data_IF_011086043806
#
_entry.id   IF_011086043806
#
_cell.length_a   1.000
_cell.length_b   1.000
_cell.length_c   1.000
_cell.angle_alpha   90.00
_cell.angle_beta   90.00
_cell.angle_gamma   90.00
#
_symmetry.space_group_name_H-M   'P 1'
#
loop_
_entity.id
_entity.type
_entity.pdbx_description
1 polymer ?
#
# COMPACT_ATOMS: atom_id res chain seq x y z
N UNK A 1 -12.27 -30.10 7.93
CA UNK A 1 -11.79 -29.41 6.96
C UNK A 1 -10.34 -28.99 6.62
N UNK A 2 -9.81 -28.83 5.82
CA UNK A 2 -8.18 -29.14 5.16
C UNK A 2 -7.70 -28.11 5.18
N UNK A 3 -6.30 -27.80 5.62
CA UNK A 3 -5.57 -27.12 5.68
C UNK A 3 -4.47 -26.68 4.51
N UNK A 4 -4.42 -26.46 3.87
CA UNK A 4 -3.54 -26.08 2.32
C UNK A 4 -2.34 -25.42 2.29
N UNK A 5 -0.86 -25.39 1.81
CA UNK A 5 -0.50 -24.00 1.30
C UNK A 5 0.06 -23.31 2.93
N UNK A 6 -0.26 -22.18 2.50
CA UNK A 6 -0.19 -20.75 3.73
C UNK A 6 -1.01 -21.07 4.80
N UNK A 7 -1.98 -21.62 4.69
CA UNK A 7 -3.06 -21.82 5.76
C UNK A 7 -2.83 -22.64 6.46
N UNK A 8 -1.91 -23.92 6.01
CA UNK A 8 -1.25 -24.59 7.37
C UNK A 8 -0.35 -24.52 7.65
N UNK A 9 0.37 -23.32 6.83
CA UNK A 9 1.72 -22.50 7.67
C UNK A 9 0.94 -21.87 8.97
N UNK A 10 0.17 -21.00 8.63
CA UNK A 10 -0.58 -20.33 9.61
C UNK A 10 -1.10 -21.11 11.20
N UNK A 11 -1.92 -21.90 10.68
CA UNK A 11 -2.07 -23.21 11.54
C UNK A 11 -1.01 -23.83 12.94
N UNK A 12 -0.03 -23.76 11.88
CA UNK A 12 1.58 -24.36 12.70
C UNK A 12 2.91 -23.09 12.74
N UNK A 13 2.48 -22.30 12.57
CA UNK A 13 3.03 -20.94 13.04
C UNK A 13 2.81 -20.53 14.45
N UNK A 14 4.09 -20.55 15.22
CA UNK A 14 4.11 -20.25 16.96
C UNK A 14 4.57 -18.69 17.19
N UNK A 15 5.17 -18.17 16.26
CA UNK A 15 5.42 -16.63 16.07
C UNK A 15 4.44 -15.64 17.25
N UNK A 16 5.48 -14.88 18.15
CA UNK A 16 4.47 -14.37 19.32
C UNK A 16 3.11 -13.18 18.43
N UNK A 17 3.87 -12.56 17.02
CA UNK A 17 2.60 -11.39 16.88
C UNK A 17 2.81 -12.15 15.02
N UNK A 18 1.42 -12.86 14.56
CA UNK A 18 1.09 -12.81 13.47
C UNK A 18 0.41 -12.17 12.52
N UNK A 19 0.34 -11.30 11.44
CA UNK A 19 -0.34 -10.81 10.28
C UNK A 19 -1.13 -11.46 9.26
N UNK A 20 -2.04 -12.23 9.46
CA UNK A 20 -2.99 -12.86 8.38
C UNK A 20 -3.60 -12.37 7.28
N UNK A 21 -2.70 -11.40 6.46
CA UNK A 21 -3.49 -10.61 5.48
C UNK A 21 -4.15 -11.41 4.75
N UNK A 22 -4.28 -10.72 3.39
CA UNK A 22 -5.36 -11.17 2.28
C UNK A 22 -6.78 -11.04 1.38
N UNK A 23 -6.45 -11.46 0.65
CA UNK A 23 -8.07 -11.62 -0.13
C UNK A 23 -9.52 -12.13 0.59
N UNK A 24 -10.58 -10.83 -0.06
CA UNK A 24 -11.40 -11.75 0.42
C UNK A 24 -12.06 -13.20 -0.13
N UNK A 25 -12.51 -13.77 0.98
CA UNK A 25 -12.87 -15.34 0.78
C UNK A 25 -11.33 -16.41 1.21
N UNK A 26 -10.97 -15.57 1.51
CA UNK A 26 -9.21 -16.67 1.44
C UNK A 26 -9.32 -17.01 2.65
N UNK A 27 -10.16 -17.05 3.53
CA UNK A 27 -10.17 -18.26 4.77
C UNK A 27 -9.72 -18.15 5.75
N UNK A 28 -9.39 -16.90 5.75
CA UNK A 28 -8.68 -16.12 7.10
C UNK A 28 -9.28 -16.18 8.29
N UNK A 29 -10.28 -15.36 8.83
CA UNK A 29 -10.88 -15.56 9.79
C UNK A 29 -11.45 -16.86 10.56
N UNK A 30 -11.38 -18.05 9.40
CA UNK A 30 -11.65 -19.81 9.65
C UNK A 30 -10.71 -19.86 9.90
N UNK A 31 -9.69 -20.07 9.44
CA UNK A 31 -8.39 -20.64 9.83
C UNK A 31 -7.70 -20.07 11.04
N UNK A 32 -7.70 -18.92 11.06
CA UNK A 32 -7.56 -18.26 12.63
C UNK A 32 -7.93 -18.56 13.68
N UNK A 33 -9.31 -18.47 13.52
CA UNK A 33 -10.19 -19.44 14.67
C UNK A 33 -10.06 -20.71 15.31
N UNK A 34 -10.04 -21.93 13.90
CA UNK A 34 -9.26 -23.38 14.73
C UNK A 34 -8.30 -23.27 14.79
N UNK A 35 -6.95 -22.47 14.85
CA UNK A 35 -5.92 -21.94 15.41
C UNK A 35 -5.91 -21.93 16.98
N UNK A 36 -6.75 -20.79 17.51
CA UNK A 36 -7.07 -20.35 18.62
C UNK A 36 -8.40 -21.89 19.01
N UNK A 37 -8.80 -22.27 18.43
CA UNK A 37 -9.76 -23.45 19.15
C UNK A 37 -8.60 -24.65 19.22
N UNK A 38 -7.34 -25.18 18.97
CA UNK A 38 -6.53 -26.12 19.02
C UNK A 38 -5.71 -25.31 20.17
N UNK A 39 -5.70 -24.28 20.18
CA UNK A 39 -4.82 -23.72 21.73
C UNK A 39 -5.94 -24.12 22.95
N UNK A 40 -7.02 -23.51 22.21
CA UNK A 40 -8.08 -24.31 23.43
C UNK A 40 -7.75 -25.76 24.30
N UNK A 41 -7.59 -26.64 23.19
CA UNK A 41 -7.43 -28.06 23.20
C UNK A 41 -6.52 -28.51 23.60
N UNK A 42 -5.23 -27.39 23.72
CA UNK A 42 -3.52 -27.95 23.86
C UNK A 42 -3.19 -27.50 25.03
N UNK A 43 -4.31 -26.65 25.49
CA UNK A 43 -3.52 -25.99 26.72
C UNK A 43 -4.82 -25.66 27.27
N UNK A 44 -4.69 -26.92 28.77
CA UNK A 44 -5.94 -26.65 29.43
C UNK A 44 -6.26 -25.28 30.59
N UNK A 45 -7.28 -24.55 30.17
CA UNK A 45 -6.95 -23.65 31.36
C UNK A 45 -6.85 -21.96 30.60
N UNK A 46 -6.40 -22.06 29.41
CA UNK A 46 -5.89 -20.90 28.74
C UNK A 46 -6.74 -19.40 28.55
N UNK A 47 -6.80 -18.90 28.64
CA UNK A 47 -7.25 -17.60 28.52
C UNK A 47 -6.85 -17.13 27.18
N UNK A 48 -8.28 -16.76 25.98
CA UNK A 48 -8.05 -16.26 25.16
C UNK A 48 -8.70 -15.39 24.67
N UNK A 49 -8.44 -13.96 24.16
CA UNK A 49 -9.67 -12.94 23.82
C UNK A 49 -9.50 -13.05 22.18
N UNK A 50 -11.23 -13.56 21.72
CA UNK A 50 -11.48 -12.84 20.30
C UNK A 50 -11.97 -11.58 20.03
N UNK A 51 -11.51 -10.97 18.92
CA UNK A 51 -12.25 -9.45 19.45
C UNK A 51 -12.07 -8.92 17.67
N UNK A 52 -13.18 -7.98 17.86
CA UNK A 52 -13.13 -7.33 16.36
C UNK A 52 -13.42 -5.49 16.69
N UNK A 53 -13.36 -4.97 15.73
CA UNK A 53 -13.31 -3.35 16.39
C UNK A 53 -14.60 -3.00 16.94
N UNK A 54 -15.62 -3.71 16.76
CA UNK A 54 -17.16 -2.91 17.70
C UNK A 54 -18.10 -4.34 17.89
N UNK A 55 -18.51 -4.45 19.20
CA UNK A 55 -19.37 -5.64 19.89
C UNK A 55 -20.68 -5.84 18.39
N UNK A 56 -21.06 -4.71 17.42
CA UNK A 56 -21.98 -5.71 16.95
C UNK A 56 -21.56 -6.17 15.78
N UNK A 57 -20.28 -6.15 15.94
CA UNK A 57 -19.52 -7.24 14.51
C UNK A 57 -18.94 -8.39 14.95
N UNK A 58 -18.24 -8.18 16.39
CA UNK A 58 -17.88 -9.86 17.22
C UNK A 58 -18.81 -10.49 17.44
N UNK A 59 -20.18 -10.50 18.05
CA UNK A 59 -21.61 -11.04 18.20
C UNK A 59 -21.91 -11.09 16.81
N UNK A 60 -21.91 -10.48 15.63
CA UNK A 60 -22.44 -10.88 14.36
C UNK A 60 -21.92 -11.57 13.88
N UNK A 61 -20.47 -11.81 13.69
CA UNK A 61 -19.66 -12.51 12.82
C UNK A 61 -18.86 -13.58 13.29
N UNK A 62 -18.03 -12.80 14.24
CA UNK A 62 -17.02 -14.05 15.14
C UNK A 62 -17.75 -15.11 15.83
N UNK A 63 -18.48 -14.91 16.67
CA UNK A 63 -19.46 -15.88 17.65
C UNK A 63 -19.95 -17.10 16.74
N UNK A 64 -20.83 -16.44 15.60
CA UNK A 64 -21.61 -17.83 15.04
C UNK A 64 -20.81 -18.56 14.24
N UNK A 65 -19.16 -18.26 13.55
CA UNK A 65 -18.37 -19.19 13.31
C UNK A 65 -17.11 -19.79 14.78
N UNK A 66 -17.47 -19.07 15.52
CA UNK A 66 -16.73 -19.86 16.40
C UNK A 66 -17.58 -21.09 17.30
N UNK A 67 -18.54 -21.06 17.42
CA UNK A 67 -19.86 -21.57 17.65
C UNK A 67 -19.59 -22.66 16.80
N UNK A 68 -20.03 -22.51 15.73
CA UNK A 68 -19.97 -23.78 14.61
C UNK A 68 -18.45 -24.72 14.42
N UNK A 69 -17.47 -24.06 15.14
CA UNK A 69 -16.11 -24.48 15.11
C UNK A 69 -16.36 -25.92 16.35
N UNK A 70 -16.81 -24.86 17.50
CA UNK A 70 -17.08 -25.63 18.38
C UNK A 70 -17.70 -27.02 18.25
N UNK A 71 -19.14 -26.73 17.71
CA UNK A 71 -19.64 -28.15 17.57
C UNK A 71 -19.28 -28.82 16.08
N UNK A 72 -18.90 -28.67 15.41
CA UNK A 72 -18.18 -29.42 14.23
C UNK A 72 -17.41 -30.44 15.29
N UNK A 73 -16.31 -29.53 15.60
CA UNK A 73 -15.21 -30.23 16.66
C UNK A 73 -15.78 -31.22 18.03
N UNK A 74 -17.40 -31.28 18.47
CA UNK A 74 -18.06 -31.82 19.26
C UNK A 74 -17.69 -31.13 20.86
N UNK A 75 -16.89 -30.27 20.96
CA UNK A 75 -16.31 -29.65 22.08
C UNK A 75 -17.78 -28.57 22.77
N UNK A 76 -18.12 -28.96 23.96
CA UNK A 76 -19.24 -28.58 24.70
C UNK A 76 -18.47 -26.60 25.15
N UNK A 77 -18.95 -25.90 25.02
CA UNK A 77 -18.86 -24.58 25.83
C UNK A 77 -19.86 -24.29 26.20
N UNK A 78 -20.22 -22.98 27.68
CA UNK A 78 -20.87 -22.36 28.33
C UNK A 78 -20.55 -21.33 28.32
N UNK A 79 -21.82 -20.11 27.70
CA UNK A 79 -22.02 -19.10 27.97
C UNK A 79 -22.23 -18.09 29.21
N UNK A 80 -21.15 -17.35 29.58
CA UNK A 80 -20.37 -16.54 30.79
C UNK A 80 -20.91 -15.11 30.66
N UNK A 81 -22.59 -14.51 30.51
CA UNK A 81 -22.95 -13.43 30.38
C UNK A 81 -22.35 -12.09 31.32
N UNK A 82 -21.68 -12.27 32.48
CA UNK A 82 -21.06 -11.60 33.29
C UNK A 82 -20.00 -11.08 32.59
N UNK A 83 -19.30 -12.32 32.06
CA UNK A 83 -17.74 -11.96 32.00
C UNK A 83 -18.00 -11.79 30.48
N UNK A 84 -18.60 -12.06 29.44
CA UNK A 84 -19.03 -12.31 27.97
C UNK A 84 -17.73 -13.25 27.88
N UNK A 85 -17.76 -14.18 28.00
CA UNK A 85 -16.83 -15.35 27.18
C UNK A 85 -17.36 -16.58 27.72
N UNK A 86 -16.66 -17.29 26.88
CA UNK A 86 -17.04 -18.91 26.49
C UNK A 86 -15.97 -20.12 27.65
N UNK A 87 -16.67 -20.42 29.08
CA UNK A 87 -16.40 -21.36 29.62
C UNK A 87 -16.00 -22.54 28.95
N UNK A 88 -15.02 -23.63 29.20
CA UNK A 88 -14.94 -25.26 28.44
C UNK A 88 -14.79 -25.71 29.63
N UNK A 89 -15.98 -26.64 29.95
CA UNK A 89 -16.00 -27.13 31.37
C UNK A 89 -15.06 -28.49 31.04
N UNK A 90 -14.21 -28.96 29.85
CA UNK A 90 -13.44 -29.77 29.59
C UNK A 90 -12.39 -29.62 30.27
N UNK A 91 -11.79 -28.71 30.34
CA UNK A 91 -10.64 -28.30 30.19
C UNK A 91 -10.36 -26.99 30.99
N UNK A 92 -11.31 -26.36 31.60
CA UNK A 92 -11.22 -24.69 32.11
C UNK A 92 -10.43 -23.60 31.23
N UNK A 93 -10.76 -24.01 29.84
CA UNK A 93 -10.34 -22.84 29.02
C UNK A 93 -11.21 -21.78 29.08
N UNK A 94 -10.95 -20.61 28.42
CA UNK A 94 -11.65 -19.28 28.62
C UNK A 94 -11.46 -18.47 27.33
N UNK A 95 -12.59 -18.35 26.91
CA UNK A 95 -12.61 -17.76 25.37
C UNK A 95 -13.65 -16.30 25.48
N UNK A 96 -12.77 -14.83 25.80
CA UNK A 96 -13.33 -13.71 25.91
C UNK A 96 -13.82 -13.03 24.82
N UNK A 97 -14.94 -12.54 24.95
CA UNK A 97 -16.04 -11.90 23.52
C UNK A 97 -15.70 -10.46 23.68
N UNK A 98 -14.90 -9.73 22.63
CA UNK A 98 -14.87 -7.70 23.29
C UNK A 98 -14.88 -7.33 21.80
N UNK A 99 -15.72 -6.47 21.46
CA UNK A 99 -15.57 -5.42 20.90
C UNK A 99 -14.87 -4.51 21.74
N UNK A 100 -13.36 -3.91 20.67
CA UNK A 100 -12.80 -3.26 21.45
C UNK A 100 -12.99 -1.55 21.16
N UNK A 101 -13.82 -0.95 20.33
CA UNK A 101 -14.07 0.12 20.58
C UNK A 101 -14.81 1.06 21.63
N UNK A 102 -14.12 1.90 22.49
CA UNK A 102 -14.80 2.56 23.60
C UNK A 102 -15.51 3.62 23.19
N UNK A 103 -16.82 3.60 23.49
CA UNK A 103 -17.78 4.55 23.38
C UNK A 103 -17.18 6.19 24.13
N UNK A 104 -16.47 6.14 25.17
CA UNK A 104 -16.00 7.26 25.28
C UNK A 104 -14.42 7.50 24.97
N UNK A 105 -13.94 8.31 24.51
CA UNK A 105 -12.80 8.83 23.65
C UNK A 105 -11.57 8.75 25.17
N UNK A 106 -11.97 9.24 26.13
CA UNK A 106 -11.51 9.47 27.42
C UNK A 106 -10.76 8.23 28.03
N UNK A 107 -11.55 6.97 28.17
CA UNK A 107 -11.40 5.73 28.30
C UNK A 107 -11.22 4.92 27.12
N UNK A 108 -10.16 5.00 26.62
CA UNK A 108 -10.16 4.59 24.91
C UNK A 108 -9.78 3.10 25.64
N UNK A 109 -8.68 2.65 26.52
CA UNK A 109 -7.88 1.25 26.76
C UNK A 109 -9.21 0.96 27.77
N UNK A 110 -10.23 1.81 28.23
CA UNK A 110 -10.67 0.94 29.23
C UNK A 110 -11.40 -0.98 29.38
N UNK A 111 -11.54 -1.09 27.81
CA UNK A 111 -12.03 -2.68 27.67
C UNK A 111 -10.88 -3.55 27.32
N UNK A 112 -9.73 -2.81 27.59
CA UNK A 112 -8.45 -3.69 27.48
C UNK A 112 -7.92 -3.90 29.41
N UNK A 113 -8.23 -2.70 30.17
CA UNK A 113 -7.76 -2.84 31.52
C UNK A 113 -8.48 -4.27 31.93
N UNK A 114 -7.14 -4.64 32.98
CA UNK A 114 -7.77 -5.90 33.59
C UNK A 114 -7.83 -6.81 33.34
N UNK A 115 -7.64 -7.65 31.81
CA UNK A 115 -7.30 -8.92 31.10
C UNK A 115 -5.71 -8.73 30.81
N UNK A 116 -5.55 -10.20 31.84
CA UNK A 116 -4.72 -11.04 31.61
C UNK A 116 -5.02 -12.35 30.96
N UNK A 117 -4.20 -12.13 29.55
CA UNK A 117 -4.61 -13.33 28.41
C UNK A 117 -3.32 -13.98 27.98
N UNK A 118 -3.37 -15.01 27.62
CA UNK A 118 -2.07 -16.08 26.99
C UNK A 118 -2.15 -15.49 25.30
N UNK A 119 -3.37 -15.50 24.50
CA UNK A 119 -3.71 -15.34 23.14
C UNK A 119 -4.88 -14.23 22.79
N UNK A 120 -4.11 -14.13 21.58
CA UNK A 120 -5.66 -12.27 21.18
C UNK A 120 -5.87 -13.23 19.46
N UNK A 121 -7.09 -13.09 19.06
CA UNK A 121 -7.17 -12.66 17.94
C UNK A 121 -7.90 -11.75 17.23
N UNK A 122 -7.70 -10.63 16.70
CA UNK A 122 -8.64 -9.37 16.03
C UNK A 122 -8.61 -9.95 14.46
N UNK A 123 -9.93 -9.96 14.09
CA UNK A 123 -10.32 -9.99 12.95
C UNK A 123 -10.95 -8.60 12.35
N UNK A 124 -10.14 -8.35 11.22
CA UNK A 124 -10.62 -7.18 10.33
C UNK A 124 -9.50 -5.89 11.59
N UNK A 125 -8.66 -6.16 11.50
CA UNK A 125 -7.49 -5.52 12.48
C UNK A 125 -7.42 -4.61 11.34
N UNK A 126 -7.58 -4.18 10.22
CA UNK A 126 -7.47 -3.00 9.81
C UNK A 126 -8.56 -1.77 10.06
N UNK A 127 -9.46 -1.74 10.84
CA UNK A 127 -10.51 -1.00 11.60
C UNK A 127 -9.78 -1.10 12.39
N UNK A 128 -8.80 -1.16 13.29
CA UNK A 128 -7.98 -0.86 15.05
C UNK A 128 -7.46 -0.10 14.97
N UNK A 129 -7.47 1.47 15.65
CA UNK A 129 -6.52 2.07 15.99
C UNK A 129 -4.58 1.58 16.25
N UNK A 130 -3.73 2.09 15.94
CA UNK A 130 -2.60 1.13 16.26
C UNK A 130 -2.28 1.27 17.99
N UNK A 131 -3.08 1.99 18.72
CA UNK A 131 -2.22 1.86 20.02
C UNK A 131 -3.34 1.18 20.39
N UNK A 132 -4.40 0.93 20.55
CA UNK A 132 -5.13 -0.18 20.57
C UNK A 132 -4.22 -1.38 20.35
N UNK A 133 -3.70 -1.63 19.04
CA UNK A 133 -3.11 -3.04 19.13
C UNK A 133 -2.00 -2.73 20.26
N UNK A 134 -0.86 -2.17 20.35
CA UNK A 134 -0.34 -1.78 21.53
C UNK A 134 -0.59 -2.33 22.70
N UNK A 135 -1.44 -1.57 23.24
CA UNK A 135 -2.31 -1.82 24.37
C UNK A 135 -2.87 -3.41 24.60
N UNK A 136 -3.34 -4.19 23.30
CA UNK A 136 -3.87 -5.61 23.79
C UNK A 136 -2.60 -6.39 23.25
N UNK A 137 -1.70 -6.35 22.65
CA UNK A 137 -0.15 -7.05 22.86
C UNK A 137 0.18 -6.74 24.08
N UNK A 138 0.02 -5.72 24.79
CA UNK A 138 0.69 -5.71 26.25
C UNK A 138 0.06 -6.52 27.19
N UNK A 139 -1.35 -6.72 27.27
CA UNK A 139 -1.90 -7.62 27.73
C UNK A 139 -1.80 -9.22 27.82
N UNK A 140 -0.35 -10.11 26.72
CA UNK A 140 -0.11 -10.99 26.76
C UNK A 140 0.51 -11.17 27.48
N UNK A 141 0.16 -11.97 28.82
CA UNK A 141 1.26 -11.87 30.08
C UNK A 141 0.64 -13.09 30.91
N UNK A 142 -0.63 -13.76 30.36
CA UNK A 142 -1.02 -14.77 31.51
C UNK A 142 0.44 -16.48 31.82
N UNK A 143 0.61 -16.31 32.76
CA UNK A 143 1.52 -17.25 33.46
C UNK A 143 1.76 -18.60 33.02
N UNK A 144 2.28 -19.38 32.23
CA UNK A 144 2.46 -21.01 31.73
C UNK A 144 1.54 -21.34 30.44
N UNK A 145 1.42 -20.10 30.00
CA UNK A 145 0.87 -20.25 28.50
C UNK A 145 2.07 -19.35 27.41
N UNK A 146 1.85 -20.33 26.25
CA UNK A 146 2.41 -19.38 24.88
C UNK A 146 1.76 -18.09 24.46
N UNK A 147 2.69 -17.27 24.68
CA UNK A 147 1.63 -15.58 23.82
C UNK A 147 1.58 -15.60 22.24
N UNK A 148 0.77 -15.64 21.91
CA UNK A 148 0.01 -15.18 20.43
C UNK A 148 -0.48 -14.28 20.25
N UNK A 149 -0.63 -13.03 19.41
CA UNK A 149 -1.74 -12.25 18.83
C UNK A 149 -1.68 -12.69 17.65
N UNK A 150 -2.97 -12.97 16.67
CA UNK A 150 -3.21 -13.18 15.97
C UNK A 150 -4.02 -12.00 15.12
N UNK A 151 -3.98 -11.31 13.85
CA UNK A 151 -4.24 -10.26 13.27
C UNK A 151 -4.42 -10.75 11.88
N UNK A 152 -6.33 -10.45 11.75
CA UNK A 152 -6.03 -10.76 9.80
C UNK A 152 -7.49 -9.61 9.14
N UNK A 153 -6.44 -8.71 8.99
CA UNK A 153 -6.62 -7.40 8.11
C UNK A 153 -6.88 -8.14 6.52
N UNK A 154 -8.09 -7.35 6.02
CA UNK A 154 -8.21 -7.42 4.30
C UNK A 154 -6.69 -6.87 3.81
N UNK A 155 -6.33 -7.11 2.49
CA UNK A 155 -5.32 -6.47 1.82
C UNK A 155 -5.27 -4.82 1.98
N UNK A 156 -4.39 -4.60 3.04
CA UNK A 156 -4.09 -3.14 3.31
C UNK A 156 -3.41 -2.53 2.41
N UNK A 157 -3.14 -1.00 2.19
CA UNK A 157 -2.37 0.04 1.87
C UNK A 157 -0.62 -0.09 2.71
N UNK A 158 -0.01 -0.06 1.87
CA UNK A 158 1.37 0.35 2.59
C UNK A 158 2.23 1.20 3.60
N UNK A 159 1.22 2.61 3.56
CA UNK A 159 0.78 3.35 4.40
C UNK A 159 0.28 2.88 5.52
N UNK A 160 -0.48 2.15 5.82
CA UNK A 160 -0.98 1.85 7.19
C UNK A 160 -0.34 1.45 8.11
N UNK A 161 -0.78 1.44 9.01
CA UNK A 161 0.07 1.03 10.99
C UNK A 161 0.88 -0.97 10.46
N UNK A 162 0.01 -1.67 10.26
CA UNK A 162 0.10 -2.70 10.27
C UNK A 162 1.54 -3.33 8.93
N UNK A 163 1.45 -2.60 7.52
CA UNK A 163 2.11 -2.67 7.14
C UNK A 163 3.61 -2.13 7.75
N UNK A 164 3.72 -1.13 8.38
CA UNK A 164 4.84 -0.72 9.33
C UNK A 164 5.11 -1.74 10.23
N UNK A 165 4.30 -2.46 11.26
CA UNK A 165 4.92 -3.36 11.79
C UNK A 165 5.16 -4.35 11.19
N UNK A 166 4.19 -5.10 10.09
CA UNK A 166 4.86 -6.62 9.65
C UNK A 166 4.89 -5.97 8.17
N UNK A 167 6.11 -5.48 7.58
CA UNK A 167 6.79 -5.19 6.77
C UNK A 167 7.05 -6.81 5.95
N UNK A 168 6.39 -7.33 4.19
CA UNK A 168 6.43 -8.49 3.50
C UNK A 168 8.06 -8.95 3.77
N UNK A 169 9.01 -8.14 4.18
CA UNK A 169 10.54 -9.01 4.15
C UNK A 169 11.00 -8.52 5.62
N UNK A 170 9.95 -8.59 6.44
CA UNK A 170 10.34 -8.46 7.93
C UNK A 170 11.37 -9.59 8.49
N UNK A 171 12.14 -9.11 9.22
CA UNK A 171 13.80 -9.76 9.98
C UNK A 171 13.35 -9.68 11.50
N UNK A 172 12.36 -9.10 11.93
CA UNK A 172 11.67 -9.41 13.19
C UNK A 172 11.49 -10.86 13.34
N UNK A 173 11.71 -11.84 14.59
CA UNK A 173 11.83 -12.83 14.86
C UNK A 173 10.25 -13.14 15.50
N UNK A 174 10.00 -12.11 16.42
CA UNK A 174 9.02 -12.33 16.53
C UNK A 174 7.38 -11.71 16.01
N UNK A 175 7.63 -11.19 14.47
CA UNK A 175 6.73 -10.82 13.71
C UNK A 175 6.75 -11.62 12.30
N UNK A 176 5.42 -11.96 11.93
CA UNK A 176 5.89 -12.75 10.99
C UNK A 176 4.21 -12.44 9.85
N UNK A 177 4.36 -12.04 8.58
CA UNK A 177 3.69 -11.23 7.73
C UNK A 177 2.81 -12.80 7.07
N UNK A 178 1.98 -13.18 6.82
CA UNK A 178 0.99 -14.35 5.50
C UNK A 178 0.54 -13.54 4.34
N UNK A 179 0.27 -13.56 3.17
CA UNK A 179 -0.22 -12.94 2.21
C UNK A 179 -1.33 -14.21 1.42
N UNK A 180 -2.82 -14.20 2.00
CA UNK A 180 -3.66 -15.09 1.67
C UNK A 180 -4.34 -14.27 0.42
N UNK A 181 -4.16 -15.61 -0.70
CA UNK A 181 -4.80 -15.47 -1.95
C UNK A 181 -6.29 -16.06 -1.61
N UNK A 182 -7.33 -15.44 -2.66
CA UNK A 182 -8.27 -16.56 -2.75
C UNK A 182 -8.29 -18.17 -3.30
N UNK A 183 -7.57 -17.87 -3.58
CA UNK A 183 -6.64 -19.39 -4.44
C UNK A 183 -6.03 -20.18 -3.53
N UNK A 184 -5.69 -19.82 -1.98
CA UNK A 184 -5.23 -20.54 -1.20
C UNK A 184 -6.56 -21.21 -0.55
N UNK A 185 -7.61 -20.86 -0.58
CA UNK A 185 -8.99 -21.34 -0.21
C UNK A 185 -10.08 -21.82 -1.02
N UNK A 186 -9.22 -22.24 -2.43
CA UNK A 186 -10.27 -22.60 -3.36
C UNK A 186 -10.72 -24.04 -2.80
N UNK A 187 -10.09 -24.56 -2.32
CA UNK A 187 -10.98 -26.62 -1.99
C UNK A 187 -11.40 -26.48 -1.04
N UNK A 188 -11.52 -25.70 -0.32
CA UNK A 188 -13.18 -25.16 0.71
C UNK A 188 -14.41 -24.06 0.01
N UNK A 189 -14.01 -23.61 -0.97
CA UNK A 189 -15.01 -22.71 -1.53
C UNK A 189 -16.04 -24.02 -3.08
N UNK A 190 -17.00 -23.53 -2.91
CA UNK A 190 -17.47 -23.62 -3.87
C UNK A 190 -16.99 -23.41 -5.51
N UNK A 191 -17.10 -23.95 -6.60
CA UNK A 191 -16.19 -24.29 -7.45
C UNK A 191 -16.85 -23.15 -8.30
N UNK A 192 -17.93 -22.67 -8.22
CA UNK A 192 -18.52 -21.25 -8.89
C UNK A 192 -18.12 -20.13 -8.15
N UNK A 193 -17.66 -20.14 -6.97
CA UNK A 193 -17.15 -18.71 -6.29
C UNK A 193 -15.66 -17.86 -6.67
N UNK A 194 -14.57 -18.71 -7.43
CA UNK A 194 -13.62 -17.32 -7.96
C UNK A 194 -13.79 -17.35 -9.02
N UNK A 195 -14.64 -18.16 -10.14
CA UNK A 195 -14.84 -17.39 -11.78
C UNK A 195 -15.95 -16.30 -11.03
N UNK A 196 -16.95 -16.47 -10.24
CA UNK A 196 -17.74 -15.01 -10.12
C UNK A 196 -16.81 -13.76 -9.43
N UNK A 197 -15.61 -13.86 -8.67
CA UNK A 197 -15.20 -13.14 -8.29
C UNK A 197 -14.29 -12.41 -9.56
N UNK A 198 -13.41 -13.35 -9.80
CA UNK A 198 -12.58 -13.20 -11.31
C UNK A 198 -13.22 -12.44 -12.64
N UNK A 199 -14.12 -12.43 -12.53
CA UNK A 199 -15.39 -11.33 -13.25
C UNK A 199 -16.05 -10.23 -12.47
N UNK A 200 -16.43 -10.08 -11.65
CA UNK A 200 -16.33 -9.08 -10.78
C UNK A 200 -14.97 -8.17 -11.01
N UNK A 201 -14.03 -8.74 -10.37
CA UNK A 201 -12.67 -8.34 -10.38
C UNK A 201 -11.84 -8.64 -11.01
N UNK A 202 -11.99 -8.24 -12.64
CA UNK A 202 -10.76 -8.85 -13.87
C UNK A 202 -9.28 -8.33 -13.46
N UNK A 203 -8.36 -9.15 -13.95
CA UNK A 203 -6.92 -8.54 -13.73
C UNK A 203 -7.05 -7.22 -14.15
N UNK A 204 -7.61 -5.99 -15.13
CA UNK A 204 -7.21 -4.97 -15.02
C UNK A 204 -8.43 -4.15 -14.34
N UNK A 205 -8.58 -4.90 -13.24
CA UNK A 205 -9.81 -4.20 -12.15
C UNK A 205 -8.30 -3.65 -11.15
N UNK A 206 -8.70 -2.35 -10.80
CA UNK A 206 -7.42 -1.84 -9.64
C UNK A 206 -7.69 -2.96 -8.65
N UNK A 207 -9.13 -3.15 -8.00
CA UNK A 207 -8.84 -4.27 -6.86
C UNK A 207 -8.73 -5.41 -7.14
N UNK A 208 -8.20 -5.92 -8.13
CA UNK A 208 -7.81 -7.14 -8.47
C UNK A 208 -6.55 -7.57 -7.18
N UNK A 209 -5.80 -7.09 -6.97
CA UNK A 209 -4.59 -7.24 -6.60
C UNK A 209 -4.89 -7.21 -5.28
N UNK A 210 -5.95 -6.74 -4.68
CA UNK A 210 -5.79 -6.93 -3.41
C UNK A 210 -7.33 -7.83 -2.92
N UNK A 211 -8.10 -7.90 -3.85
CA UNK A 211 -9.20 -8.52 -3.09
C UNK A 211 -9.40 -9.80 -3.79
N UNK A 212 -8.94 -10.30 -5.10
CA UNK A 212 -8.08 -11.85 -5.27
C UNK A 212 -6.39 -11.96 -5.27
N UNK A 213 -5.53 -11.56 -5.32
CA UNK A 213 -4.76 -11.84 -4.53
C UNK A 213 -4.21 -12.36 -3.50
N UNK A 214 -4.77 -10.58 -2.54
CA UNK A 214 -4.36 -10.80 -1.22
C UNK A 214 -3.03 -10.28 -1.25
N UNK A 215 -2.40 -9.46 -2.05
CA UNK A 215 -1.61 -8.17 -2.19
C UNK A 215 -1.38 -7.38 -1.86
N UNK A 216 -0.64 -6.66 -0.83
CA UNK A 216 -0.94 -5.30 -0.21
C UNK A 216 -0.52 -4.41 -1.56
N UNK A 217 -1.51 -3.29 -1.23
CA UNK A 217 -1.52 -2.26 -2.50
C UNK A 217 -3.04 -1.60 -2.27
N UNK A 218 -2.89 -0.48 -2.67
CA UNK A 218 -3.77 1.16 -3.08
C UNK A 218 -5.14 -0.06 -2.56
N UNK A 219 -5.72 0.40 -1.75
CA UNK A 219 -7.40 0.87 -1.57
C UNK A 219 -7.54 2.15 -1.98
N UNK A 220 -8.29 1.93 -3.94
CA UNK A 220 -8.21 2.55 -4.51
C UNK A 220 -9.19 3.46 -4.40
N UNK A 221 -9.56 4.64 -3.77
CA UNK A 221 -11.12 5.12 -3.23
C UNK A 221 -11.00 6.60 -4.13
N UNK A 222 -11.05 6.55 -5.94
CA UNK A 222 -11.25 7.62 -6.65
C UNK A 222 -11.04 6.78 -7.88
N UNK A 223 -10.91 7.44 -9.17
CA UNK A 223 -10.90 7.05 -10.37
C UNK A 223 -9.47 7.55 -10.22
N UNK A 224 -8.67 6.50 -10.94
CA UNK A 224 -6.77 6.38 -11.38
C UNK A 224 -6.97 7.46 -12.52
N UNK A 225 -5.97 8.26 -12.32
CA UNK A 225 -5.57 9.28 -13.38
C UNK A 225 -5.00 8.58 -14.56
N UNK A 226 -4.41 7.99 -14.60
CA UNK A 226 -4.32 7.10 -15.96
C UNK A 226 -4.85 5.94 -16.14
N UNK A 227 -6.21 6.11 -15.99
CA UNK A 227 -7.43 5.00 -16.69
C UNK A 227 -7.41 3.70 -16.62
N UNK A 228 -6.26 2.83 -16.70
CA UNK A 228 -6.28 1.73 -16.92
C UNK A 228 -5.19 1.58 -18.19
N UNK A 229 -4.67 2.88 -18.37
CA UNK A 229 -3.85 2.93 -19.70
C UNK A 229 -2.23 2.16 -18.90
N UNK A 230 -1.90 1.89 -17.70
CA UNK A 230 -0.60 1.61 -17.27
C UNK A 230 -0.95 -0.13 -16.93
N UNK A 231 -0.28 -1.40 -17.62
CA UNK A 231 -0.84 -2.33 -17.18
C UNK A 231 0.40 -2.98 -16.76
N UNK A 232 0.30 -3.39 -15.56
CA UNK A 232 1.94 -4.29 -14.95
C UNK A 232 2.50 -5.47 -15.94
N UNK A 233 1.47 -5.72 -16.21
CA UNK A 233 2.59 -6.76 -16.69
C UNK A 233 2.98 -6.64 -18.56
N UNK A 234 3.22 -5.16 -18.48
CA UNK A 234 3.57 -5.25 -19.97
C UNK A 234 4.65 -3.97 -19.74
N UNK A 235 4.18 -3.25 -18.99
CA UNK A 235 4.87 -1.82 -18.62
C UNK A 235 5.79 -1.52 -17.66
N UNK A 236 5.77 -2.98 -16.84
CA UNK A 236 6.53 -3.45 -15.31
C UNK A 236 7.81 -5.04 -16.15
N UNK A 237 9.23 -4.15 -16.58
CA UNK A 237 10.23 -5.10 -16.61
C UNK A 237 11.14 -5.28 -16.47
N UNK A 238 12.38 -5.95 -17.37
CA UNK A 238 13.60 -5.03 -17.51
C UNK A 238 14.24 -4.00 -17.74
N UNK A 239 14.61 -3.12 -17.58
CA UNK A 239 15.06 -2.34 -18.12
C UNK A 239 16.47 -1.60 -17.26
N UNK A 240 17.26 -1.92 -18.42
CA UNK A 240 19.00 -1.78 -17.24
C UNK A 240 19.31 -0.58 -18.00
N UNK A 241 20.40 0.51 -17.48
CA UNK A 241 20.91 1.84 -17.37
C UNK A 241 21.88 1.86 -18.52
N UNK A 242 21.80 2.63 -19.75
CA UNK A 242 22.96 2.58 -20.90
C UNK A 242 23.96 3.78 -20.36
N UNK A 243 25.28 3.68 -20.03
CA UNK A 243 25.92 4.94 -19.86
C UNK A 243 25.72 5.80 -21.04
N UNK A 244 25.99 5.76 -22.27
CA UNK A 244 25.81 6.37 -23.28
C UNK A 244 24.53 7.44 -23.35
N UNK A 245 23.56 7.19 -23.05
CA UNK A 245 22.36 7.70 -22.55
C UNK A 245 22.10 8.75 -21.83
N UNK A 246 21.65 9.77 -21.91
CA UNK A 246 21.64 11.00 -21.06
C UNK A 246 20.61 10.43 -19.67
N UNK A 247 21.40 10.55 -18.38
CA UNK A 247 20.09 10.37 -17.18
C UNK A 247 19.41 11.44 -16.62
N UNK A 248 18.41 11.43 -17.08
CA UNK A 248 17.08 12.19 -16.64
C UNK A 248 16.97 12.08 -15.02
N UNK A 249 16.56 13.05 -13.73
CA UNK A 249 16.39 13.00 -12.68
C UNK A 249 15.69 14.05 -12.33
N UNK A 250 14.17 14.14 -11.64
CA UNK A 250 13.87 14.85 -11.14
C UNK A 250 13.26 14.67 -9.35
N UNK A 251 12.99 15.85 -9.05
CA UNK A 251 12.58 16.35 -7.41
C UNK A 251 11.46 16.59 -7.39
N UNK A 252 11.22 15.58 -6.43
CA UNK A 252 9.66 16.38 -5.70
C UNK A 252 10.10 16.89 -4.36
N UNK A 253 9.71 18.22 -4.11
CA UNK A 253 10.40 18.15 -2.63
C UNK A 253 9.26 18.22 -1.06
N UNK A 254 8.38 17.29 -1.36
CA UNK A 254 7.31 16.85 -0.26
C UNK A 254 7.84 17.21 0.97
N UNK A 255 6.77 17.95 1.82
CA UNK A 255 7.03 18.42 3.13
C UNK A 255 7.60 17.17 3.88
N UNK A 256 7.09 15.88 3.76
CA UNK A 256 7.55 15.40 4.70
C UNK A 256 7.93 13.63 3.97
N UNK A 257 7.71 13.43 2.43
CA UNK A 257 7.86 12.24 1.25
C UNK A 257 8.47 13.10 0.69
N UNK A 258 9.54 13.41 0.45
CA UNK A 258 10.28 13.95 -0.67
C UNK A 258 11.25 12.92 -1.38
N UNK A 259 10.74 13.04 -2.80
CA UNK A 259 10.88 11.89 -3.51
C UNK A 259 11.71 12.28 -5.18
N UNK A 260 12.77 11.05 -5.25
CA UNK A 260 13.48 11.47 -6.73
C UNK A 260 12.96 9.92 -7.60
N UNK A 261 12.90 10.44 -8.50
CA UNK A 261 13.01 9.45 -9.85
C UNK A 261 13.99 9.45 -10.84
N UNK A 262 14.69 8.31 -11.38
CA UNK A 262 15.59 8.66 -12.27
C UNK A 262 14.90 7.60 -14.23
N UNK A 263 15.10 8.61 -14.86
CA UNK A 263 14.68 8.21 -16.35
C UNK A 263 15.68 8.02 -17.26
N UNK A 264 15.58 7.37 -18.02
CA UNK A 264 16.52 7.10 -19.43
C UNK A 264 15.30 7.47 -20.55
N UNK A 265 15.84 7.95 -21.84
CA UNK A 265 14.75 7.17 -23.02
C UNK A 265 15.70 6.76 -24.41
N UNK A 266 15.67 5.42 -24.75
CA UNK A 266 16.20 4.95 -25.29
C UNK A 266 16.58 5.61 -27.19
N UNK A 267 16.99 5.16 -27.59
CA UNK A 267 17.58 5.52 -28.93
C UNK A 267 15.88 5.50 -29.90
N UNK A 268 15.75 4.66 -29.32
CA UNK A 268 14.19 4.17 -30.32
C UNK A 268 12.64 4.63 -29.50
N UNK A 269 12.84 5.82 -28.75
CA UNK A 269 11.93 6.37 -28.30
C UNK A 269 11.27 5.41 -26.91
N UNK A 270 12.01 4.63 -26.00
CA UNK A 270 11.12 3.66 -24.98
C UNK A 270 11.52 4.85 -23.88
N UNK A 271 10.51 4.82 -22.87
CA UNK A 271 10.94 5.68 -21.74
C UNK A 271 11.10 5.12 -20.49
N UNK A 272 12.18 4.82 -20.22
CA UNK A 272 12.75 3.87 -19.52
C UNK A 272 12.73 4.39 -17.67
N UNK A 273 11.55 4.33 -16.58
CA UNK A 273 12.58 5.11 -15.58
C UNK A 273 12.58 3.49 -14.72
N UNK A 274 14.29 3.76 -14.37
CA UNK A 274 15.19 2.93 -13.85
C UNK A 274 15.52 2.86 -12.28
N UNK A 275 14.43 3.67 -11.32
CA UNK A 275 14.87 4.28 -9.98
C UNK A 275 14.09 4.88 -9.29
N UNK A 276 14.16 5.02 -8.22
CA UNK A 276 13.55 6.15 -7.37
C UNK A 276 13.65 5.77 -6.06
N UNK A 277 13.55 6.87 -4.97
CA UNK A 277 13.25 7.41 -3.57
C UNK A 277 12.29 7.64 -3.33
N UNK A 278 11.94 7.69 -2.42
CA UNK A 278 10.55 8.09 -1.54
C UNK A 278 10.76 8.23 -0.11
N UNK A 279 11.16 9.37 0.41
CA UNK A 279 11.73 10.20 1.93
C UNK A 279 10.48 9.68 2.49
N UNK A 280 10.28 9.00 3.85
CA UNK A 280 9.31 8.83 4.50
C UNK A 280 9.87 9.81 6.04
N UNK A 281 8.87 10.54 6.40
CA UNK A 281 9.00 11.56 7.20
C UNK A 281 10.77 12.28 7.19
N UNK A 282 11.34 12.24 6.10
CA UNK A 282 12.58 12.78 6.09
C UNK A 282 12.95 14.33 5.36
N UNK A 283 13.97 14.92 6.22
CA UNK A 283 14.19 16.15 5.68
C UNK A 283 15.10 16.63 4.76
N UNK A 284 14.63 17.53 3.33
CA UNK A 284 15.38 17.79 2.62
C UNK A 284 16.98 16.91 2.34
N UNK A 285 17.67 18.10 3.04
CA UNK A 285 19.17 17.99 3.42
C UNK A 285 19.66 16.83 3.25
N UNK A 286 19.30 15.96 4.36
CA UNK A 286 19.35 14.43 4.54
C UNK A 286 19.10 13.41 3.41
N UNK A 287 17.57 13.76 2.98
CA UNK A 287 17.43 13.26 1.49
C UNK A 287 18.09 13.41 0.39
N UNK A 288 18.83 14.51 0.17
CA UNK A 288 19.68 14.88 -1.05
C UNK A 288 20.87 14.11 -0.70
N UNK A 289 21.63 14.27 0.36
CA UNK A 289 22.72 13.17 0.62
C UNK A 289 22.50 11.56 0.06
N UNK A 290 21.48 11.01 0.55
CA UNK A 290 20.65 9.48 -0.19
C UNK A 290 20.89 9.82 -1.59
N UNK A 291 19.94 10.51 -2.15
CA UNK A 291 19.67 10.83 -3.67
C UNK A 291 21.18 10.64 -4.46
N UNK A 292 22.23 11.60 -3.92
CA UNK A 292 23.86 11.61 -4.29
C UNK A 292 24.33 10.45 -4.20
N UNK A 293 24.43 9.66 -2.93
CA UNK A 293 25.22 8.58 -2.98
C UNK A 293 24.01 7.59 -3.67
N UNK A 294 22.80 7.63 -3.68
CA UNK A 294 22.18 6.26 -4.60
C UNK A 294 22.61 6.31 -6.11
N UNK A 295 22.45 7.74 -6.56
CA UNK A 295 22.92 7.96 -7.90
C UNK A 295 24.39 7.52 -8.54
N UNK A 296 25.10 7.89 -7.56
CA UNK A 296 26.31 7.53 -7.51
C UNK A 296 26.90 6.19 -7.28
N UNK A 297 25.95 4.92 -6.54
CA UNK A 297 25.94 3.72 -6.48
C UNK A 297 25.28 3.04 -7.68
N UNK A 298 24.39 3.51 -8.52
CA UNK A 298 23.41 3.05 -9.03
C UNK A 298 23.68 3.13 -10.50
N UNK A 299 23.97 4.18 -10.82
CA UNK A 299 24.65 4.87 -12.08
C UNK A 299 26.18 5.44 -12.31
N UNK A 300 27.66 4.65 -11.68
CA UNK A 300 28.67 5.39 -11.53
C UNK A 300 28.87 6.13 -12.99
N UNK A 301 28.44 5.14 -14.37
CA UNK A 301 28.93 5.52 -15.03
C UNK A 301 28.27 6.49 -16.20
N UNK A 302 27.32 7.19 -15.52
CA UNK A 302 26.63 8.05 -16.53
C UNK A 302 27.07 9.49 -16.77
N UNK A 303 27.67 9.55 -18.19
CA UNK A 303 28.44 10.70 -18.76
C UNK A 303 27.28 11.65 -19.00
N UNK A 304 26.08 11.59 -18.81
CA UNK A 304 25.79 13.22 -18.55
C UNK A 304 24.01 13.18 -17.64
N UNK A 305 24.06 13.98 -16.81
CA UNK A 305 22.73 13.96 -15.65
C UNK A 305 22.45 15.46 -15.94
N UNK A 306 20.97 15.00 -16.06
CA UNK A 306 19.98 16.11 -16.70
C UNK A 306 18.88 16.39 -15.37
N UNK A 307 18.80 17.20 -14.65
CA UNK A 307 18.18 17.69 -13.47
C UNK A 307 17.04 18.70 -13.65
N UNK A 308 15.85 17.86 -12.92
CA UNK A 308 14.81 19.04 -12.90
C UNK A 308 14.20 19.01 -11.48
N UNK A 309 13.02 19.79 -11.38
CA UNK A 309 12.01 19.97 -9.94
C UNK A 309 11.24 20.74 -10.00
N UNK A 310 9.97 20.29 -9.16
CA UNK A 310 9.18 21.25 -9.19
C UNK A 310 9.41 23.33 -8.80
N UNK A 311 9.07 24.10 -9.28
CA UNK A 311 9.36 25.11 -10.14
C UNK A 311 9.33 26.19 -8.25
N UNK A 312 7.82 25.29 -7.44
CA UNK A 312 7.45 25.88 -6.20
C UNK A 312 9.03 25.96 -5.53
N UNK A 313 9.66 24.95 -5.60
CA UNK A 313 11.48 25.00 -4.96
C UNK A 313 11.83 26.15 -5.12
N UNK A 314 12.15 26.71 -6.18
CA UNK A 314 12.19 28.32 -6.19
C UNK A 314 11.92 29.54 -5.23
N UNK A 315 10.92 29.33 -4.75
CA UNK A 315 10.50 30.60 -3.68
C UNK A 315 10.80 30.06 -2.35
N UNK A 316 11.92 31.33 -2.17
CA UNK A 316 12.10 31.53 -0.73
C UNK A 316 10.80 31.87 0.28
N UNK A 317 10.82 30.52 1.19
CA UNK A 317 9.56 30.87 2.28
C UNK A 317 9.62 32.14 2.90
N UNK A 318 8.58 32.43 3.48
CA UNK A 318 7.98 33.75 4.51
C UNK A 318 9.29 33.86 5.41
N UNK A 319 9.40 32.30 6.16
CA UNK A 319 10.10 31.94 7.41
C UNK A 319 11.81 32.30 7.59
N UNK A 320 12.18 32.69 6.59
CA UNK A 320 13.87 32.70 6.78
C UNK A 320 14.72 31.10 6.01
N UNK A 321 13.80 30.61 5.87
CA UNK A 321 14.72 29.25 5.33
C UNK A 321 14.88 29.17 4.17
N UNK A 322 15.99 28.69 3.65
CA UNK A 322 16.28 29.14 2.61
C UNK A 322 15.45 27.94 1.88
N UNK A 323 15.23 28.84 0.62
CA UNK A 323 14.45 28.01 -0.85
C UNK A 323 15.09 26.37 -0.99
N UNK A 324 14.30 25.64 -1.36
CA UNK A 324 14.87 24.26 -1.84
C UNK A 324 15.87 23.96 -2.83
N UNK A 325 15.57 25.16 -4.21
CA UNK A 325 16.75 25.09 -4.74
C UNK A 325 18.47 25.40 -4.63
N UNK A 326 18.38 26.66 -3.77
CA UNK A 326 19.09 27.42 -2.89
C UNK A 326 20.14 25.93 -2.26
N UNK A 327 19.27 25.37 -1.58
CA UNK A 327 20.16 24.15 -1.29
C UNK A 327 20.85 22.73 -1.84
N UNK A 328 19.77 22.75 -2.96
CA UNK A 328 20.57 21.97 -4.10
C UNK A 328 21.37 22.16 -4.59
N UNK A 329 21.30 23.50 -5.26
CA UNK A 329 22.89 23.78 -5.66
C UNK A 329 23.97 24.09 -4.66
N UNK A 330 23.92 24.38 -3.41
CA UNK A 330 25.19 23.79 -2.27
C UNK A 330 25.19 22.62 -2.54
N UNK A 331 24.58 21.43 -2.86
CA UNK A 331 24.96 20.20 -3.47
C UNK A 331 25.05 19.67 -4.76
N UNK A 332 25.63 20.91 -5.42
CA UNK A 332 26.21 20.52 -6.51
C UNK A 332 24.77 20.21 -7.60
N UNK A 333 23.66 19.79 -7.42
CA UNK A 333 22.80 19.88 -7.94
C UNK A 333 21.77 20.68 -8.50
N UNK A 334 22.02 21.12 -10.01
CA UNK A 334 21.86 22.51 -11.39
C UNK A 334 20.58 21.97 -11.83
N UNK A 335 19.39 22.01 -10.78
CA UNK A 335 17.97 21.78 -11.73
C UNK A 335 17.83 22.77 -12.43
N UNK A 336 16.60 22.52 -13.70
CA UNK A 336 15.65 23.07 -14.30
C UNK A 336 14.27 23.12 -13.60
N UNK A 337 13.78 24.35 -13.53
CA UNK A 337 12.24 24.08 -13.77
C UNK A 337 11.46 25.08 -14.41
N UNK A 338 10.60 24.07 -14.95
CA UNK A 338 9.61 25.27 -16.33
C UNK A 338 8.14 26.26 -14.96
N UNK A 339 8.67 27.44 -15.08
CA UNK A 339 7.40 28.20 -14.27
C UNK A 339 5.94 28.12 -14.72
N UNK A 340 5.66 27.19 -15.70
CA UNK A 340 4.22 26.75 -15.98
C UNK A 340 3.91 25.54 -15.25
N UNK A 341 4.75 24.67 -14.88
CA UNK A 341 4.85 22.85 -14.66
C UNK A 341 3.69 22.79 -13.84
N UNK A 342 3.55 23.84 -12.71
CA UNK A 342 2.09 23.51 -12.01
C UNK A 342 0.79 24.07 -12.45
N UNK A 343 0.65 24.49 -13.66
CA UNK A 343 -0.72 25.33 -14.86
C UNK A 343 -1.32 23.39 -14.68
N UNK A 344 -2.63 23.76 -14.30
CA UNK A 344 -3.70 22.42 -14.33
C UNK A 344 -3.53 21.97 -15.77
N UNK A 345 -3.74 22.89 -16.94
CA UNK A 345 -4.17 22.69 -18.17
C UNK A 345 -2.51 21.85 -18.63
N UNK A 346 -1.21 22.52 -17.98
CA UNK A 346 -0.25 21.82 -18.34
C UNK A 346 0.23 21.06 -18.24
N UNK A 347 -0.10 20.13 -17.06
CA UNK A 347 -0.11 19.23 -16.12
C UNK A 347 -1.25 18.49 -16.49
N UNK A 348 -1.98 18.20 -17.18
CA UNK A 348 -3.29 17.72 -18.01
C UNK A 348 -2.88 16.79 -19.34
N UNK A 349 -2.43 18.20 -19.89
CA UNK A 349 -1.40 17.63 -21.25
C UNK A 349 -0.15 16.64 -20.76
N UNK A 350 0.52 16.68 -19.81
CA UNK A 350 1.46 15.62 -19.96
C UNK A 350 0.73 14.46 -18.88
N UNK A 351 0.00 14.59 -18.34
CA UNK A 351 -0.55 13.66 -17.67
C UNK A 351 -1.32 11.88 -19.08
N UNK A 352 -1.54 13.17 -19.84
CA UNK A 352 -2.13 12.55 -20.88
C UNK A 352 -1.27 11.79 -22.14
N UNK A 353 -0.31 12.72 -22.23
CA UNK A 353 1.29 12.00 -22.64
C UNK A 353 2.20 10.90 -22.34
N UNK A 354 1.83 10.88 -21.01
CA UNK A 354 2.41 9.56 -20.15
C UNK A 354 1.18 8.44 -20.58
N UNK A 355 -0.18 8.41 -20.33
CA UNK A 355 -0.90 7.91 -20.54
C UNK A 355 -0.67 7.29 -22.42
N UNK A 356 -0.25 8.15 -23.47
CA UNK A 356 -0.48 7.78 -24.75
C UNK A 356 1.44 7.05 -24.69
N UNK A 357 2.11 7.30 -23.86
CA UNK A 357 3.30 6.28 -23.79
C UNK A 357 2.68 4.93 -23.18
N UNK A 358 1.85 4.63 -22.55
CA UNK A 358 1.54 3.56 -22.33
C UNK A 358 1.12 2.87 -23.14
N UNK A 359 0.30 3.55 -24.13
CA UNK A 359 -0.83 2.70 -24.95
C UNK A 359 -0.01 2.72 -26.00
N UNK A 360 1.46 3.24 -26.43
CA UNK A 360 2.24 2.61 -27.45
C UNK A 360 2.95 2.17 -27.45
N UNK A 361 3.31 1.64 -28.55
CA UNK A 361 5.04 0.97 -28.88
C UNK A 361 5.87 1.35 -29.39
N UNK A 362 7.38 1.17 -28.49
CA UNK A 362 8.66 1.65 -29.08
C UNK A 362 9.16 1.11 -30.82
N UNK A 363 10.04 1.74 -31.20
CA UNK A 363 9.95 1.10 -32.55
C UNK A 363 10.68 -0.17 -32.79
N UNK A 364 11.00 -0.71 -31.83
CA UNK A 364 11.44 -2.22 -31.47
C UNK A 364 10.69 -2.92 -30.67
N UNK A 365 9.22 -2.28 -30.97
CA UNK A 365 7.94 -3.45 -30.63
C UNK A 365 7.69 -4.03 -29.43
N UNK A 366 8.86 -2.93 -28.04
CA UNK A 366 8.64 -3.08 -27.12
C UNK A 366 7.46 -1.86 -26.34
N UNK A 367 7.33 -2.11 -25.61
CA UNK A 367 6.42 -1.09 -24.83
C UNK A 367 6.71 0.45 -24.91
N UNK A 368 6.45 1.58 -25.09
CA UNK A 368 7.12 3.05 -25.25
C UNK A 368 7.49 3.52 -23.34
N UNK A 369 6.70 3.05 -22.39
CA UNK A 369 7.20 3.55 -21.42
C UNK A 369 7.19 1.85 -20.46
N UNK A 370 7.99 2.12 -20.07
CA UNK A 370 8.48 1.12 -18.67
C UNK A 370 8.88 1.46 -17.53
N UNK A 371 8.56 0.94 -16.69
CA UNK A 371 9.22 0.58 -14.88
C UNK A 371 10.34 -0.49 -14.84
N UNK A 372 11.20 -0.11 -14.47
CA UNK A 372 12.21 -1.07 -14.15
C UNK A 372 11.79 -1.72 -12.81
N UNK A 373 11.73 -3.05 -13.03
CA UNK A 373 11.64 -4.29 -12.23
C UNK A 373 12.90 -4.87 -11.53
N UNK A 374 13.43 -3.16 -10.84
CA UNK A 374 14.64 -3.67 -10.08
C UNK A 374 14.81 -3.07 -8.89
N UNK A 375 15.42 -3.42 -7.90
CA UNK A 375 15.62 -3.29 -6.48
C UNK A 375 16.10 -1.64 -5.92
N UNK A 376 16.36 -0.47 -7.43
CA UNK A 376 16.14 0.67 -7.19
C UNK A 376 15.07 1.11 -7.09
N UNK A 377 14.06 0.76 -6.63
CA UNK A 377 12.87 1.68 -6.03
C UNK A 377 12.71 1.44 -4.70
N UNK A 378 13.15 2.44 -3.69
CA UNK A 378 13.42 2.40 -2.21
C UNK A 378 12.38 3.97 -1.48
N UNK A 379 12.08 2.87 -0.38
CA UNK A 379 11.28 3.79 0.37
C UNK A 379 12.35 3.87 1.72
N UNK A 380 13.07 4.75 2.19
CA UNK A 380 13.51 5.10 2.95
C UNK A 380 12.80 6.04 3.82
N UNK A 381 13.32 5.96 5.34
CA UNK A 381 12.80 6.45 6.75
C UNK A 381 14.02 6.76 7.59
N UNK A 382 13.76 7.09 9.05
CA UNK A 382 14.67 7.20 9.78
C UNK A 382 15.07 5.80 10.27
N UNK A 383 14.55 4.95 10.40
CA UNK A 383 14.71 3.57 10.81
C UNK A 383 14.62 2.65 9.73
N UNK A 384 14.19 2.62 8.35
CA UNK A 384 14.34 1.48 7.39
C UNK A 384 14.54 1.97 6.18
N UNK A 385 15.50 1.03 5.20
CA UNK A 385 15.53 1.41 4.14
C UNK A 385 14.78 0.13 3.19
N UNK A 386 13.30 0.60 2.76
CA UNK A 386 12.76 -0.69 2.19
C UNK A 386 12.83 -0.70 0.44
N UNK A 387 12.67 -1.81 -0.52
CA UNK A 387 12.32 -1.73 -1.73
C UNK A 387 10.15 -1.28 -1.56
N UNK A 388 10.54 -0.45 -2.47
CA UNK A 388 8.94 -0.23 -3.14
C UNK A 388 8.39 0.30 -4.54
N UNK A 389 7.21 0.54 -4.72
CA UNK A 389 6.86 0.10 -6.05
C UNK A 389 5.96 1.60 -6.40
N UNK A 390 6.22 2.66 -5.55
CA UNK A 390 5.69 3.95 -5.11
C UNK A 390 4.78 4.60 -6.55
N UNK A 391 5.69 4.24 -7.61
CA UNK A 391 5.62 4.37 -9.10
C UNK A 391 4.88 4.12 -9.99
N UNK A 392 5.19 2.49 -10.01
CA UNK A 392 4.21 1.75 -10.61
C UNK A 392 2.70 1.41 -10.31
N UNK A 393 2.90 1.36 -9.02
CA UNK A 393 1.20 1.53 -7.99
C UNK A 393 0.94 2.96 -8.42
N UNK A 394 1.66 3.74 -8.13
CA UNK A 394 0.68 5.08 -8.93
C UNK A 394 0.62 5.08 -10.01
N UNK A 395 1.11 4.87 -11.27
CA UNK A 395 0.60 4.53 -12.39
C UNK A 395 -0.50 4.09 -12.46
N UNK A 396 -0.28 2.76 -11.92
CA UNK A 396 -1.60 1.65 -12.14
C UNK A 396 -2.95 2.15 -11.37
N UNK A 397 -3.25 2.72 -10.10
CA UNK A 397 -4.22 3.00 -9.82
C UNK A 397 -4.28 4.03 -8.62
N UNK A 398 -2.82 4.28 -7.41
CA UNK A 398 -2.43 4.96 -6.25
C UNK A 398 -3.03 6.65 -6.38
N UNK A 399 -2.76 6.79 -8.23
CA UNK A 399 -3.11 8.17 -8.21
C UNK A 399 -4.44 8.32 -8.84
N UNK A 400 -4.89 8.94 -8.40
CA UNK A 400 -6.18 9.35 -8.23
C UNK A 400 -7.14 10.78 -8.44
N UNK A 401 -7.90 11.08 -9.30
CA UNK A 401 -8.33 12.25 -9.26
C UNK A 401 -8.98 12.64 -8.18
N UNK A 402 -8.79 14.53 -7.84
CA UNK A 402 -9.76 14.75 -7.04
C UNK A 402 -11.09 14.44 -7.00
N UNK A 403 -12.08 14.88 -6.24
CA UNK A 403 -13.18 15.23 -6.74
C UNK A 403 -13.96 16.47 -6.97
N UNK A 404 -12.88 17.47 -6.20
CA UNK A 404 -13.29 18.56 -6.63
C UNK A 404 -12.33 19.25 -8.18
N UNK A 405 -12.98 19.84 -8.89
CA UNK A 405 -12.64 19.96 -10.26
C UNK A 405 -11.84 22.12 -9.71
N UNK A 406 -10.94 22.41 -10.25
CA UNK A 406 -10.31 23.63 -10.44
C UNK A 406 -10.76 24.62 -11.53
N UNK A 407 -10.73 25.47 -11.31
CA UNK A 407 -11.48 26.52 -11.88
C UNK A 407 -10.31 27.30 -12.83
N UNK A 408 -10.19 27.43 -13.99
CA UNK A 408 -8.67 27.99 -14.82
C UNK A 408 -9.45 28.99 -15.73
N UNK A 409 -9.40 29.82 -15.36
CA UNK A 409 -10.74 30.44 -16.86
C UNK A 409 -12.17 30.62 -16.17
N UNK A 410 -12.97 30.49 -17.52
CA UNK A 410 -13.81 30.26 -17.31
C UNK A 410 -14.40 28.15 -17.57
N UNK A 411 -13.40 27.66 -17.55
CA UNK A 411 -13.33 26.21 -17.42
C UNK A 411 -12.94 25.35 -16.44
N UNK A 412 -13.99 24.15 -16.28
CA UNK A 412 -13.30 23.58 -14.68
C UNK A 412 -12.52 22.42 -15.50
N UNK A 413 -11.63 22.46 -14.39
CA UNK A 413 -10.58 21.04 -14.85
C UNK A 413 -10.16 20.32 -13.88
N UNK A 414 -10.16 19.41 -14.26
CA UNK A 414 -9.68 17.83 -13.23
C UNK A 414 -8.51 18.03 -12.48
N UNK A 415 -7.94 18.19 -11.11
CA UNK A 415 -6.76 17.96 -11.28
C UNK A 415 -6.18 16.23 -10.43
N UNK A 416 -5.46 16.29 -10.19
CA UNK A 416 -5.00 14.65 -9.32
C UNK A 416 -4.86 15.35 -7.99
N UNK A 417 -5.63 14.54 -7.15
CA UNK A 417 -6.06 14.21 -5.53
C UNK A 417 -4.36 14.20 -4.77
N UNK A 418 -3.81 15.22 -3.82
CA UNK A 418 -2.90 15.70 -3.05
C UNK A 418 -2.89 14.41 -1.92
N UNK A 419 -2.56 13.08 -2.08
CA UNK A 419 -2.80 12.29 -0.67
C UNK A 419 -1.23 12.36 -0.21
N UNK A 420 -0.28 13.34 -0.61
CA UNK A 420 0.53 13.05 0.25
C UNK A 420 1.60 11.79 0.40
N UNK A 421 1.26 10.45 -0.81
CA UNK A 421 2.44 9.55 -0.69
C UNK A 421 2.72 9.23 -2.38
N UNK A 422 1.66 8.76 -3.54
CA UNK A 422 1.84 8.55 -4.74
C UNK A 422 1.72 9.46 -5.51
N UNK A 423 1.74 10.75 -5.50
CA UNK A 423 1.40 12.00 -5.87
C UNK A 423 3.19 12.31 -6.51
N UNK A 424 4.00 12.55 -5.41
CA UNK A 424 5.27 12.87 -4.96
C UNK A 424 6.12 11.77 -6.61
N UNK A 425 5.55 10.83 -6.53
CA UNK A 425 6.35 9.91 -7.64
C UNK A 425 5.81 10.56 -9.05
N UNK A 426 4.51 10.45 -8.64
CA UNK A 426 3.85 11.15 -10.16
C UNK A 426 4.31 12.55 -10.59
N UNK A 427 4.53 13.32 -9.48
CA UNK A 427 4.82 14.42 -9.95
C UNK A 427 6.01 14.58 -10.49
N UNK A 428 7.19 13.80 -9.91
CA UNK A 428 8.53 13.47 -10.69
C UNK A 428 8.38 12.86 -11.95
N UNK A 429 7.83 12.06 -12.83
CA UNK A 429 7.31 11.61 -13.49
C UNK A 429 6.90 12.73 -14.88
N UNK A 430 5.72 13.19 -13.90
CA UNK A 430 5.27 14.38 -15.35
C UNK A 430 6.26 15.54 -15.75
N UNK A 431 7.70 15.82 -14.39
CA UNK A 431 8.53 17.08 -14.76
C UNK A 431 9.57 15.97 -15.34
N UNK A 432 9.88 15.25 -15.38
CA UNK A 432 10.58 14.21 -16.78
C UNK A 432 9.99 14.49 -17.81
N UNK A 433 8.91 14.41 -18.12
CA UNK A 433 8.20 14.21 -19.34
C UNK A 433 7.81 15.64 -19.81
N UNK A 434 7.79 16.58 -18.79
CA UNK A 434 7.55 18.15 -19.36
C UNK A 434 9.22 18.26 -20.15
N UNK A 435 10.06 18.46 -18.96
CA UNK A 435 11.69 18.94 -19.11
C UNK A 435 12.06 18.34 -20.15
N UNK A 436 11.98 16.52 -20.46
CA UNK A 436 12.85 16.04 -21.31
C UNK A 436 12.35 15.21 -22.37
N UNK A 437 11.15 15.45 -21.96
CA UNK A 437 9.94 14.38 -23.09
C UNK A 437 9.91 15.03 -24.58
N UNK A 438 10.19 14.13 -25.76
CA UNK A 438 10.65 14.27 -27.44
C UNK A 438 9.96 15.64 -27.65
N UNK A 439 8.87 16.12 -27.12
CA UNK A 439 8.21 17.29 -27.82
C UNK A 439 7.40 18.49 -26.57
N UNK A 440 7.81 19.63 -26.64
CA UNK A 440 7.79 20.66 -26.02
C UNK A 440 6.53 21.31 -25.69
N UNK A 441 5.74 21.04 -24.37
CA UNK A 441 4.44 21.18 -23.85
C UNK A 441 4.27 22.57 -24.34
N UNK A 442 3.28 23.43 -24.92
CA UNK A 442 3.16 24.58 -24.79
C UNK A 442 1.60 25.07 -24.37
N UNK A 443 1.76 26.33 -23.69
CA UNK A 443 0.13 26.82 -23.29
C UNK A 443 -1.14 26.87 -24.64
N UNK A 444 -0.48 27.12 -25.87
CA UNK A 444 -1.26 27.13 -26.66
C UNK A 444 -1.71 26.21 -27.37
N UNK A 445 -0.94 24.66 -27.43
CA UNK A 445 -1.19 23.33 -27.26
C UNK A 445 -2.32 22.82 -26.26
N UNK A 446 -1.77 22.84 -25.35
CA UNK A 446 -2.68 22.62 -24.12
C UNK A 446 -3.94 23.21 -24.00
N UNK A 447 -4.26 24.54 -24.68
CA UNK A 447 -5.32 25.18 -24.64
C UNK A 447 -7.13 24.82 -25.78
N UNK A 448 -5.86 23.81 -26.63
CA UNK A 448 -6.52 23.26 -27.67
C UNK A 448 -7.09 22.11 -27.05
N UNK A 449 -6.84 20.93 -26.08
CA UNK A 449 -7.16 20.15 -25.43
C UNK A 449 -8.40 20.07 -24.96
N UNK A 450 -9.56 19.67 -25.95
CA UNK A 450 -10.83 18.55 -24.72
C UNK A 450 -10.21 17.78 -24.34
N UNK A 451 -11.05 17.75 -22.86
CA UNK A 451 -11.43 16.25 -21.97
C UNK A 451 -12.15 15.76 -22.44
N UNK A 452 -12.02 14.43 -23.04
CA UNK A 452 -12.20 13.39 -23.59
C UNK A 452 -14.24 13.50 -22.90
N UNK A 453 -15.35 13.02 -23.39
CA UNK A 453 -16.25 12.81 -23.01
C UNK A 453 -16.59 12.34 -21.24
N UNK A 454 -17.09 12.56 -20.78
CA UNK A 454 -17.47 12.01 -19.77
C UNK A 454 -18.71 11.37 -19.79
N UNK A 455 -18.47 10.34 -20.54
CA UNK A 455 -19.95 9.43 -20.62
C UNK A 455 -19.78 8.21 -21.63
N UNK A 456 -20.33 7.31 -21.27
CA UNK A 456 -20.31 5.93 -21.77
C UNK A 456 -19.12 5.19 -21.89
N UNK A 457 -18.45 4.49 -21.17
CA UNK A 457 -17.96 2.80 -20.93
C UNK A 457 -18.93 2.24 -20.72
N UNK A 458 -19.66 2.46 -21.52
CA UNK A 458 -21.26 1.42 -21.67
C UNK A 458 -20.58 -0.36 -21.24
N UNK A 459 -20.69 -0.66 -19.86
CA UNK A 459 -20.61 -1.78 -19.75
C UNK A 459 -22.07 -2.71 -20.47
N UNK A 460 -22.08 -3.08 -22.11
CA UNK A 460 -22.98 -4.02 -22.43
C UNK A 460 -22.14 -4.88 -22.73
N UNK A 461 -22.24 -6.05 -22.16
CA UNK A 461 -22.19 -7.44 -23.38
C UNK A 461 -21.42 -8.41 -22.20
#
# INVERSE_FOLDING_TARGET
MHWHGKQSAVMLDATRELDVEGAIRAGKTTVCLWKEHAACRQYPGIPILLARWTDEAVFGLIVPLWNAICEQAGDAQIWNSKEACYDWPSNGARIYIRGLKSQDQTLRYSKLRGYTIARAYVDQAEELPHDIYLELAGRLSAPGFPHQITISPQAIEDTHWIAQEFPVDNSNPHRKHYALSIYDNAHNLDPSVIPALERLYPPSHPKHRTLIQGIRGMNVTGEPVYGGAFVRQLHEGPAEFDPRLPLDMALDFGKHHPCVVFRQTSAFGQVRFLGGILGQSLYLDPFIDLVLKYRQEWFPDAQEIRECCDPAGAADTSHGTEGAVKTLLKKGLHVRSQPDSNSPIIRLAIIERLADLMRKRAANRQEALIVSHSDRWLRISAQATLIDRFLADGFEAGYVWDEHMVSVGNKQVRKPKKDGWYEHGQNCAEYLELNFGSTRVTKKQAAGWQAPPTGELGWTG
#
